data_IF_829773517628
#
_entry.id   IF_829773517628
#
_cell.length_a   1.000
_cell.length_b   1.000
_cell.length_c   1.000
_cell.angle_alpha   90.00
_cell.angle_beta   90.00
_cell.angle_gamma   90.00
#
_symmetry.space_group_name_H-M   'P 1'
#
loop_
_entity.id
_entity.type
_entity.pdbx_description
1 polymer ?
#
# COMPACT_ATOMS: atom_id res chain seq x y z
N UNK A 1 -28.10 2.56 -24.21
CA UNK A 1 -27.24 2.33 -23.61
C UNK A 1 -26.52 2.98 -22.90
N UNK A 2 -26.81 2.58 -21.30
CA UNK A 2 -25.65 2.86 -20.77
C UNK A 2 -24.38 3.31 -20.89
N UNK A 3 -23.91 4.36 -20.77
CA UNK A 3 -22.16 4.70 -21.24
C UNK A 3 -21.42 3.77 -19.80
N UNK A 4 -21.00 2.55 -19.43
CA UNK A 4 -19.58 2.35 -18.71
C UNK A 4 -19.33 3.15 -18.70
N UNK A 5 -19.30 4.24 -17.48
CA UNK A 5 -17.79 5.00 -16.61
C UNK A 5 -16.99 4.14 -16.27
N UNK A 6 -15.96 4.30 -17.00
CA UNK A 6 -15.06 3.21 -16.73
C UNK A 6 -14.18 3.55 -15.13
N UNK A 7 -14.16 2.56 -14.12
CA UNK A 7 -14.14 2.52 -12.56
C UNK A 7 -12.66 3.37 -12.73
N UNK A 8 -12.27 4.35 -13.32
CA UNK A 8 -10.65 5.11 -13.34
C UNK A 8 -10.54 5.69 -12.22
N UNK A 9 -9.38 5.36 -11.46
CA UNK A 9 -9.17 5.52 -10.15
C UNK A 9 -9.09 4.57 -9.25
N UNK A 10 -9.83 4.11 -9.29
CA UNK A 10 -10.32 2.80 -8.06
C UNK A 10 -9.46 1.61 -8.36
N UNK A 11 -8.85 0.88 -9.25
CA UNK A 11 -8.35 -0.41 -9.48
C UNK A 11 -7.30 -0.50 -8.66
N UNK A 12 -5.94 -0.17 -8.33
CA UNK A 12 -5.02 0.11 -7.83
C UNK A 12 -5.61 -0.38 -6.16
N UNK A 13 -6.57 1.12 -5.53
CA UNK A 13 -6.79 0.96 -4.61
C UNK A 13 -8.15 -0.54 -4.33
N UNK A 14 -8.50 -0.90 -4.95
CA UNK A 14 -9.30 -2.57 -4.60
C UNK A 14 -8.83 -3.70 -4.65
N UNK A 15 -7.61 -3.46 -5.58
CA UNK A 15 -6.30 -4.37 -5.49
C UNK A 15 -5.83 -4.11 -4.53
N UNK A 16 -5.35 -3.04 -3.88
CA UNK A 16 -4.80 -2.93 -2.72
C UNK A 16 -5.56 -3.45 -0.93
N UNK A 17 -6.39 -2.83 -1.24
CA UNK A 17 -7.47 -3.55 -0.33
C UNK A 17 -7.76 -5.02 -0.05
N UNK A 18 -7.66 -5.58 -1.76
CA UNK A 18 -7.91 -7.04 -1.57
C UNK A 18 -6.52 -7.96 -1.06
N UNK A 19 -5.51 -7.43 -1.47
CA UNK A 19 -4.14 -7.82 -0.52
C UNK A 19 -4.51 -7.56 1.03
N UNK A 20 -4.38 -6.16 1.53
CA UNK A 20 -4.85 -6.44 2.73
C UNK A 20 -5.80 -7.26 3.18
N UNK A 21 -6.81 -7.42 2.74
CA UNK A 21 -7.57 -8.55 2.77
C UNK A 21 -7.11 -10.06 3.39
N UNK A 22 -6.86 -10.83 2.11
CA UNK A 22 -5.86 -11.86 2.35
C UNK A 22 -4.59 -11.96 3.42
N UNK A 23 -3.97 -10.50 3.85
CA UNK A 23 -3.29 -10.55 4.75
C UNK A 23 -3.53 -10.49 6.50
N UNK A 24 -4.96 -10.19 6.29
CA UNK A 24 -5.29 -10.06 7.63
C UNK A 24 -6.26 -11.66 7.83
N UNK A 25 -6.29 -12.66 6.80
CA UNK A 25 -6.86 -13.72 7.00
C UNK A 25 -5.99 -14.54 7.42
N UNK A 26 -4.55 -14.34 7.66
CA UNK A 26 -3.65 -15.19 7.73
C UNK A 26 -2.62 -14.55 8.83
N UNK A 27 -2.58 -13.09 8.81
CA UNK A 27 -1.98 -12.53 9.94
C UNK A 27 -2.76 -11.85 11.23
N UNK A 28 -2.44 -12.33 12.44
CA UNK A 28 -3.03 -11.11 13.58
C UNK A 28 -3.17 -9.81 13.45
N UNK A 29 -4.00 -9.60 14.40
CA UNK A 29 -3.61 -7.95 14.35
C UNK A 29 -3.12 -6.57 13.15
N UNK A 30 -4.01 -7.40 11.80
CA UNK A 30 -4.16 -6.99 10.75
C UNK A 30 -5.90 -6.06 10.90
N UNK A 31 -5.45 -4.76 10.79
CA UNK A 31 -7.37 -4.08 10.82
C UNK A 31 -6.93 -2.73 9.68
N UNK A 32 -7.46 -2.25 8.85
CA UNK A 32 -7.96 -1.10 7.83
C UNK A 32 -9.10 -0.52 7.99
N UNK A 33 -8.81 1.06 7.94
CA UNK A 33 -9.52 1.79 7.53
C UNK A 33 -9.61 2.87 6.14
N UNK A 34 -10.80 2.51 5.59
CA UNK A 34 -10.55 3.05 4.06
C UNK A 34 -11.69 3.96 4.34
N UNK A 35 -10.52 5.46 3.94
CA UNK A 35 -11.67 6.64 3.76
C UNK A 35 -12.83 6.68 1.86
N UNK A 36 -13.99 6.78 2.64
CA UNK A 36 -15.62 6.36 2.17
C UNK A 36 -15.82 8.05 1.63
N UNK A 37 -16.78 7.88 0.64
CA UNK A 37 -16.82 9.26 -0.13
C UNK A 37 -17.95 9.81 0.15
N UNK A 38 -17.81 10.00 1.12
CA UNK A 38 -18.51 11.61 1.65
C UNK A 38 -17.25 12.54 2.34
N UNK A 39 -17.66 13.94 1.94
CA UNK A 39 -17.50 15.44 2.04
C UNK A 39 -16.26 15.48 3.11
N UNK A 40 -15.51 14.70 3.37
CA UNK A 40 -14.47 15.03 4.55
C UNK A 40 -13.51 14.84 3.70
N UNK A 41 -12.12 15.89 4.15
CA UNK A 41 -11.09 15.81 3.05
C UNK A 41 -10.12 14.26 3.63
N UNK A 42 -9.82 13.74 2.48
CA UNK A 42 -9.23 12.13 2.88
C UNK A 42 -7.86 12.42 3.61
N UNK A 43 -7.37 13.27 3.79
CA UNK A 43 -6.20 14.00 4.08
C UNK A 43 -4.86 13.26 2.91
N UNK A 44 -5.21 12.80 1.52
CA UNK A 44 -4.50 11.98 0.77
C UNK A 44 -4.05 10.18 1.40
N UNK A 45 -4.89 9.98 1.66
CA UNK A 45 -4.89 8.74 2.31
C UNK A 45 -6.23 7.42 1.55
N UNK A 46 -5.79 6.47 0.95
CA UNK A 46 -6.86 5.94 0.72
C UNK A 46 -6.83 4.52 1.43
N UNK A 47 -5.94 3.96 2.28
CA UNK A 47 -6.17 3.13 3.30
C UNK A 47 -5.47 4.01 4.34
N UNK A 48 -6.03 3.14 5.71
CA UNK A 48 -4.97 3.57 6.60
C UNK A 48 -4.65 1.97 7.10
N UNK A 49 -3.87 1.50 7.11
CA UNK A 49 -3.62 -0.20 7.68
C UNK A 49 -2.88 0.09 9.05
N UNK A 50 -3.56 -0.96 9.98
CA UNK A 50 -3.18 -0.88 11.49
C UNK A 50 -2.36 -2.73 11.42
N UNK A 51 -1.21 -2.69 11.91
CA UNK A 51 -0.27 -3.61 11.71
C UNK A 51 0.76 -3.78 12.26
N UNK A 52 1.46 -5.20 12.58
CA UNK A 52 2.77 -5.01 13.34
C UNK A 52 4.20 -4.25 12.46
N UNK A 53 4.91 -3.75 13.73
CA UNK A 53 5.58 -2.62 13.08
C UNK A 53 6.66 -2.82 12.01
N UNK A 54 6.98 -3.95 11.88
CA UNK A 54 7.87 -4.69 10.62
C UNK A 54 7.22 -5.43 9.55
N UNK A 55 5.96 -4.87 8.87
CA UNK A 55 4.80 -5.09 8.37
C UNK A 55 5.70 -5.11 7.21
N UNK A 56 6.25 -4.12 6.69
CA UNK A 56 7.12 -3.31 5.29
C UNK A 56 7.99 -3.71 4.95
N UNK A 57 8.65 -4.49 5.91
CA UNK A 57 10.32 -5.85 5.72
C UNK A 57 9.58 -6.70 4.95
N UNK A 58 8.68 -7.37 6.02
CA UNK A 58 7.99 -8.60 5.77
C UNK A 58 7.12 -8.51 3.90
N UNK A 59 6.43 -7.46 3.65
CA UNK A 59 6.24 -6.81 2.61
C UNK A 59 7.03 -6.76 1.24
N UNK A 60 8.11 -6.21 1.47
CA UNK A 60 9.25 -6.09 0.82
C UNK A 60 10.41 -7.17 0.64
N UNK A 61 10.49 -8.27 1.14
CA UNK A 61 10.80 -9.25 1.53
C UNK A 61 9.97 -10.31 0.32
N UNK A 62 8.50 -10.83 0.44
CA UNK A 62 7.69 -10.94 -0.61
C UNK A 62 7.64 -10.46 -1.59
N UNK A 63 7.61 -9.74 -1.76
CA UNK A 63 7.52 -8.29 -3.03
C UNK A 63 8.61 -8.62 -4.01
N UNK A 64 9.95 -9.33 -3.00
CA UNK A 64 11.47 -9.42 -4.00
C UNK A 64 11.39 -10.92 -4.31
N UNK A 65 10.96 -11.40 -3.05
CA UNK A 65 11.45 -13.24 -3.32
C UNK A 65 10.64 -13.87 -3.81
N UNK A 66 9.00 -13.71 -3.28
CA UNK A 66 8.45 -14.70 -3.45
C UNK A 66 7.54 -15.12 -2.35
N UNK A 67 8.54 -15.07 -0.98
CA UNK A 67 8.45 -15.23 -0.12
C UNK A 67 9.06 -14.80 1.50
N UNK A 68 8.39 -15.27 2.60
CA UNK A 68 9.38 -14.67 3.38
C UNK A 68 9.46 -15.08 5.26
N UNK A 69 11.07 -15.01 5.56
CA UNK A 69 10.88 -15.30 6.78
C UNK A 69 10.94 -14.56 8.15
N UNK A 70 10.44 -13.22 7.55
CA UNK A 70 10.40 -12.52 8.65
C UNK A 70 9.03 -12.72 9.47
N UNK A 71 8.91 -13.04 11.02
CA UNK A 71 8.59 -13.02 11.70
C UNK A 71 7.73 -11.49 12.40
N UNK A 72 5.63 -11.95 11.82
CA UNK A 72 5.77 -10.01 12.96
C UNK A 72 5.81 -10.13 14.22
N UNK A 73 6.45 -8.71 14.44
CA UNK A 73 6.41 -8.14 15.53
C UNK A 73 5.11 -8.02 16.49
N UNK A 74 5.26 -8.02 18.34
CA UNK A 74 3.67 -7.73 18.61
C UNK A 74 3.67 -6.69 19.19
N UNK A 75 4.30 -5.28 18.48
CA UNK A 75 4.07 -3.72 18.35
C UNK A 75 3.03 -3.51 17.52
N UNK A 76 2.63 -2.63 17.59
CA UNK A 76 1.49 -2.56 16.45
C UNK A 76 1.92 -0.73 16.20
N UNK A 77 1.79 -0.68 14.16
CA UNK A 77 1.80 0.71 14.34
C UNK A 77 1.00 0.29 13.15
N UNK A 78 1.06 2.01 12.40
CA UNK A 78 0.26 2.69 11.47
C UNK A 78 0.82 2.63 10.36
N UNK A 79 0.05 2.68 8.73
CA UNK A 79 0.55 2.64 7.63
C UNK A 79 -0.06 3.00 6.94
N UNK A 80 0.30 4.60 6.47
CA UNK A 80 -0.90 4.85 5.18
C UNK A 80 -0.22 4.50 4.16
N UNK A 81 -1.53 4.38 3.02
CA UNK A 81 -1.92 3.49 1.61
C UNK A 81 -1.69 4.55 0.97
N UNK A 82 -1.05 4.89 -0.18
CA UNK A 82 -2.06 6.11 -1.38
C UNK A 82 -2.17 5.04 -2.93
N UNK A 83 -2.69 4.75 -3.61
CA UNK A 83 -2.59 3.92 -4.25
C UNK A 83 -3.37 4.53 -5.81
N UNK A 84 -2.40 4.22 -7.14
CA UNK A 84 -2.61 5.28 -8.15
C UNK A 84 -2.93 4.76 -8.88
N UNK A 85 -3.60 4.89 -10.22
CA UNK A 85 -4.05 3.66 -11.34
C UNK A 85 -3.12 4.78 -12.63
N UNK A 86 -2.00 4.97 -12.32
CA UNK A 86 -1.15 5.31 -13.69
C UNK A 86 -1.47 4.08 -15.00
N UNK A 87 -1.42 4.89 -16.40
CA UNK A 87 -1.53 3.57 -17.65
C UNK A 87 -0.48 2.91 -18.12
N UNK A 88 0.78 3.34 -16.95
CA UNK A 88 1.85 2.57 -16.79
C UNK A 88 2.99 2.72 -15.94
N UNK A 89 3.48 3.82 -15.41
CA UNK A 89 4.40 4.37 -14.37
C UNK A 89 4.14 5.45 -13.73
N UNK A 90 4.37 5.21 -12.51
CA UNK A 90 4.30 6.74 -11.85
C UNK A 90 4.60 7.54 -11.75
N UNK A 91 3.94 8.91 -11.97
CA UNK A 91 4.61 9.94 -12.98
C UNK A 91 4.60 11.37 -11.30
N UNK A 92 6.03 11.81 -11.94
CA UNK A 92 6.86 12.72 -10.79
C UNK A 92 5.64 14.05 -10.23
N UNK A 93 4.24 14.06 -10.57
CA UNK A 93 3.08 14.85 -10.56
C UNK A 93 2.49 14.22 -9.20
N UNK A 94 2.18 12.52 -9.39
CA UNK A 94 1.56 11.76 -8.29
C UNK A 94 2.55 11.80 -7.02
N UNK A 95 4.14 11.74 -7.48
CA UNK A 95 4.82 11.66 -6.31
C UNK A 95 5.07 12.37 -5.69
N UNK A 96 4.77 14.00 -6.29
CA UNK A 96 4.28 14.96 -5.35
C UNK A 96 3.33 15.27 -4.31
N UNK A 97 2.29 15.02 -5.04
CA UNK A 97 1.01 14.88 -4.52
C UNK A 97 1.17 14.14 -3.25
N UNK A 98 1.83 12.98 -3.67
CA UNK A 98 1.82 11.54 -2.14
C UNK A 98 2.66 12.03 -1.21
N UNK A 99 3.86 12.78 -1.06
CA UNK A 99 4.63 13.45 -0.53
C UNK A 99 4.04 14.59 0.34
N UNK A 100 3.59 15.41 -0.51
CA UNK A 100 2.86 16.41 0.22
C UNK A 100 1.65 15.59 1.38
N UNK A 101 1.22 15.12 1.24
CA UNK A 101 0.56 14.27 2.00
C UNK A 101 1.11 13.50 3.40
N UNK A 102 1.78 12.92 2.78
CA UNK A 102 3.23 12.46 4.13
C UNK A 102 2.58 13.46 5.24
N UNK A 103 2.89 14.73 5.25
CA UNK A 103 3.29 15.91 6.06
C UNK A 103 1.47 15.97 7.22
N UNK A 104 0.35 15.82 6.48
CA UNK A 104 -1.05 15.47 6.95
C UNK A 104 -1.15 14.35 8.28
N UNK A 105 -0.45 13.03 7.67
CA UNK A 105 -0.04 12.07 8.46
C UNK A 105 1.06 11.73 9.78
N UNK A 106 1.52 12.62 10.55
CA UNK A 106 2.41 12.72 11.51
C UNK A 106 2.42 11.71 12.58
N UNK A 107 1.56 10.68 12.84
CA UNK A 107 1.92 9.40 13.58
C UNK A 107 1.38 8.64 12.82
N UNK A 108 1.63 8.59 11.33
CA UNK A 108 1.97 7.50 10.47
C UNK A 108 3.60 7.20 10.54
N UNK A 109 3.80 5.66 11.20
CA UNK A 109 5.37 5.39 10.82
C UNK A 109 5.75 4.94 9.69
N UNK A 110 4.78 4.71 8.74
CA UNK A 110 5.45 4.04 7.36
C UNK A 110 4.76 4.87 6.01
N UNK A 111 4.76 5.01 5.44
CA UNK A 111 4.13 5.98 4.17
C UNK A 111 4.32 4.82 2.76
N UNK A 112 2.81 4.20 2.11
CA UNK A 112 3.42 3.15 0.89
C UNK A 112 2.62 4.00 -0.32
N UNK A 113 3.53 3.99 -1.30
CA UNK A 113 2.79 4.66 -2.48
C UNK A 113 2.54 3.21 -3.47
N UNK A 114 1.56 3.37 -4.21
CA UNK A 114 1.05 1.74 -4.67
C UNK A 114 0.53 2.34 -6.21
N UNK A 115 1.37 1.09 -7.37
CA UNK A 115 0.77 0.95 -8.64
C UNK A 115 1.49 1.25 -9.64
N UNK A 116 1.16 1.45 -10.74
CA UNK A 116 1.69 1.02 -12.28
C UNK A 116 2.75 -0.55 -11.93
N UNK A 117 3.40 -0.23 -12.91
CA UNK A 117 4.51 -1.05 -13.17
C UNK A 117 6.00 -0.75 -12.50
N UNK A 118 6.19 0.50 -12.30
CA UNK A 118 7.11 0.99 -11.85
C UNK A 118 7.22 2.79 -11.45
N UNK A 119 7.90 3.31 -10.96
CA UNK A 119 8.47 4.81 -10.79
C UNK A 119 8.97 5.09 -11.78
N UNK A 120 8.64 6.45 -12.32
CA UNK A 120 9.57 7.17 -13.30
C UNK A 120 10.76 7.45 -12.63
N UNK A 121 11.86 8.28 -13.58
CA UNK A 121 12.60 8.31 -12.81
C UNK A 121 12.47 9.68 -12.02
N UNK A 122 12.34 10.31 -12.94
CA UNK A 122 12.19 11.54 -11.84
C UNK A 122 11.04 12.04 -11.05
N UNK A 123 10.30 10.67 -10.78
CA UNK A 123 9.38 10.12 -9.71
C UNK A 123 9.95 9.60 -8.53
N UNK A 124 10.63 8.81 -9.11
CA UNK A 124 11.68 7.45 -7.69
C UNK A 124 12.17 9.36 -7.05
N UNK A 125 13.76 10.24 -7.63
CA UNK A 125 14.70 10.35 -7.40
C UNK A 125 13.41 11.81 -6.49
N UNK A 126 12.35 12.49 -6.87
CA UNK A 126 11.41 13.18 -6.23
C UNK A 126 11.09 12.99 -4.96
N UNK A 127 10.86 11.35 -4.58
CA UNK A 127 10.60 10.41 -3.12
C UNK A 127 11.75 10.92 -2.48
N UNK A 128 12.96 10.15 -3.03
CA UNK A 128 13.63 10.30 -2.60
C UNK A 128 14.79 11.88 -1.37
N UNK A 129 14.30 12.41 -2.69
CA UNK A 129 14.96 13.61 -1.82
C UNK A 129 14.12 14.44 -1.30
N UNK A 130 13.00 14.18 -0.97
CA UNK A 130 12.04 14.86 -0.03
C UNK A 130 11.66 14.22 1.23
N UNK A 131 11.65 12.83 1.35
CA UNK A 131 11.06 12.23 2.23
C UNK A 131 12.46 11.36 3.51
N UNK A 132 13.72 12.05 3.49
CA UNK A 132 14.72 11.81 4.52
C UNK A 132 14.35 11.75 5.74
N UNK A 133 12.94 12.23 6.46
CA UNK A 133 12.38 12.65 7.05
C UNK A 133 11.21 11.38 7.75
N UNK A 134 10.84 10.54 6.65
CA UNK A 134 9.73 9.46 7.00
C UNK A 134 10.25 8.50 5.93
N UNK A 135 9.85 7.05 6.68
CA UNK A 135 10.08 5.91 5.78
C UNK A 135 8.83 5.98 5.04
N UNK A 136 9.48 5.48 3.93
CA UNK A 136 8.50 5.67 2.51
C UNK A 136 8.87 4.14 1.74
N UNK A 137 7.42 3.83 1.16
CA UNK A 137 8.15 2.30 0.32
C UNK A 137 6.94 2.48 -1.25
N UNK A 138 7.77 1.94 -1.85
CA UNK A 138 7.12 2.03 -3.16
C UNK A 138 6.60 0.59 -2.96
N UNK A 139 5.28 -0.15 -4.20
CA UNK A 139 5.38 -0.91 -4.84
C UNK A 139 4.21 -1.50 -5.81
N UNK A 140 4.81 -1.78 -6.97
CA UNK A 140 4.08 -1.59 -7.69
C UNK A 140 2.68 -2.81 -8.28
N UNK A 141 2.07 -2.56 -9.21
CA UNK A 141 0.70 -3.10 -8.58
C UNK A 141 1.30 -5.18 -8.89
N UNK A 142 2.18 -5.43 -9.57
CA UNK A 142 2.81 -6.19 -9.27
C UNK A 142 2.83 -7.14 -8.44
N UNK A 143 4.24 -6.39 -7.42
CA UNK A 143 4.42 -6.58 -6.41
C UNK A 143 3.14 -6.87 -5.38
N UNK A 144 2.58 -6.21 -5.16
CA UNK A 144 1.00 -6.15 -4.45
C UNK A 144 0.61 -7.49 -5.05
N UNK A 145 0.16 -8.07 -6.05
CA UNK A 145 -0.66 -9.48 -6.39
C UNK A 145 0.32 -10.64 -6.19
N UNK A 146 1.92 -10.48 -5.87
CA UNK A 146 2.39 -11.56 -5.34
C UNK A 146 2.50 -11.60 -3.90
N UNK A 147 2.20 -10.43 -3.28
CA UNK A 147 2.00 -10.38 -1.40
C UNK A 147 0.81 -10.72 -1.34
N UNK A 148 -0.28 -11.12 -2.45
CA UNK A 148 -1.37 -11.43 -2.12
C UNK A 148 -1.70 -12.79 -2.19
N UNK A 149 -0.86 -13.18 -3.18
CA UNK A 149 -0.61 -14.57 -3.74
C UNK A 149 0.43 -15.80 -2.59
N UNK A 150 1.26 -14.72 -2.28
CA UNK A 150 1.48 -15.67 -1.03
C UNK A 150 0.76 -15.91 0.05
N UNK A 151 0.55 -14.78 0.53
CA UNK A 151 -0.79 -15.21 1.97
C UNK A 151 -2.10 -15.92 1.25
N UNK A 152 -2.34 -16.03 0.03
CA UNK A 152 -3.68 -16.82 -0.23
C UNK A 152 -3.07 -18.42 0.06
N UNK A 153 -1.73 -18.56 -0.69
CA UNK A 153 -0.74 -19.82 -0.73
C UNK A 153 -0.67 -20.38 1.03
N UNK A 154 -1.07 -19.26 1.74
CA UNK A 154 -0.37 -20.08 3.18
C UNK A 154 -1.80 -21.07 3.07
N UNK A 155 -1.88 -22.36 4.77
CA UNK A 155 -2.59 -23.06 5.29
C UNK A 155 -3.87 -21.57 6.17
N UNK A 156 -5.32 -22.00 6.07
CA UNK A 156 -6.13 -21.19 6.88
C UNK A 156 -5.52 -21.85 8.43
N UNK A 157 -5.18 -20.33 9.15
CA UNK A 157 -5.03 -20.32 10.47
C UNK A 157 -6.18 -21.46 11.62
N UNK A 158 -7.39 -21.48 10.47
CA UNK A 158 -8.01 -22.19 11.38
C UNK A 158 -8.71 -23.74 10.88
N UNK A 159 -7.50 -24.24 10.25
CA UNK A 159 -7.67 -25.64 9.81
C UNK A 159 -6.61 -26.24 11.04
N UNK A 160 -5.99 -25.99 12.04
CA UNK A 160 -5.84 -27.04 13.00
C UNK A 160 -6.54 -27.40 14.33
#
# INVERSE_FOLDING_TARGET
MADKKKKTGKKAEMLTARAVCDIALKEDRFDFTRNTTTNTPDLGADLILHCPENTGEKMKEIAETGESTIELEGKSTQIRIDAKDPKDKVQKDDAKKFVGDIRKHPLVSEHWLVGGKSLTAPARKFIEENTDWATVRYFSQNEIEKIATYYQSLPDPDDE
#
